data_IF_481908714446
#
_entry.id   IF_481908714446
#
_cell.length_a   1.000
_cell.length_b   1.000
_cell.length_c   1.000
_cell.angle_alpha   90.00
_cell.angle_beta   90.00
_cell.angle_gamma   90.00
#
_symmetry.space_group_name_H-M   'P 1'
#
loop_
_entity.id
_entity.type
_entity.pdbx_description
1 polymer ?
#
# COMPACT_ATOMS: atom_id res chain seq x y z
N UNK A 1 33.15 -15.80 43.97
CA UNK A 1 31.95 -15.66 43.23
C UNK A 1 30.98 -14.70 44.43
N UNK A 2 31.11 -13.44 43.47
CA UNK A 2 30.33 -12.76 44.12
C UNK A 2 29.94 -11.99 42.40
N UNK A 3 28.19 -12.66 42.36
CA UNK A 3 27.39 -12.31 41.71
C UNK A 3 26.80 -10.62 42.20
N UNK A 4 26.58 -9.78 41.24
CA UNK A 4 26.03 -8.48 41.31
C UNK A 4 24.57 -9.12 41.26
N UNK A 5 23.70 -8.53 42.15
CA UNK A 5 21.81 -8.68 41.88
C UNK A 5 21.93 -7.44 41.33
N UNK A 6 21.55 -7.27 40.08
CA UNK A 6 20.60 -6.42 39.87
C UNK A 6 19.24 -5.70 40.38
N UNK A 7 19.33 -4.60 40.74
CA UNK A 7 18.49 -3.98 41.64
C UNK A 7 17.44 -3.47 40.75
N UNK A 8 15.72 -4.69 40.79
CA UNK A 8 14.77 -4.34 40.27
C UNK A 8 14.08 -2.56 40.05
N UNK A 9 15.06 -1.93 39.06
CA UNK A 9 14.07 -0.42 39.20
C UNK A 9 12.62 -0.03 38.55
N UNK A 10 11.73 -0.07 39.43
CA UNK A 10 10.52 -0.23 39.05
C UNK A 10 10.30 1.26 38.46
N UNK A 11 10.00 1.38 37.45
CA UNK A 11 9.87 2.49 36.17
C UNK A 11 8.31 3.15 36.63
N UNK A 12 7.95 4.24 37.04
CA UNK A 12 6.61 5.14 37.10
C UNK A 12 6.25 4.43 35.60
N UNK A 13 4.83 4.06 35.79
CA UNK A 13 4.06 4.56 34.28
C UNK A 13 3.83 5.68 34.14
N UNK A 14 4.06 6.21 33.41
CA UNK A 14 3.77 7.31 32.64
C UNK A 14 2.43 7.99 32.41
N UNK A 15 1.75 8.85 31.98
CA UNK A 15 0.55 8.99 31.90
C UNK A 15 0.24 8.98 30.70
N UNK A 16 -0.70 8.26 30.34
CA UNK A 16 -1.43 8.07 28.99
C UNK A 16 -1.61 9.44 28.01
N UNK A 17 -1.15 9.67 27.30
CA UNK A 17 -0.94 10.73 26.54
C UNK A 17 -2.25 10.18 24.89
N UNK A 18 -3.29 11.77 24.85
CA UNK A 18 -3.84 10.84 23.27
C UNK A 18 -2.85 10.85 22.33
N UNK A 19 -3.13 9.97 21.43
CA UNK A 19 -2.13 9.88 20.22
C UNK A 19 -2.99 10.30 18.86
N UNK A 20 -2.60 10.97 18.05
CA UNK A 20 -3.68 11.19 16.76
C UNK A 20 -2.37 11.15 15.49
N UNK A 21 -2.92 10.70 14.96
CA UNK A 21 -2.31 10.30 13.21
C UNK A 21 -3.60 10.37 12.08
N UNK A 22 -3.05 11.26 11.40
CA UNK A 22 -4.16 11.92 10.27
C UNK A 22 -3.15 12.87 9.12
N UNK A 23 -3.20 12.35 8.23
CA UNK A 23 -2.27 12.82 6.66
C UNK A 23 -3.82 13.18 6.04
N UNK A 24 -4.04 14.61 5.43
CA UNK A 24 -4.89 14.82 4.29
C UNK A 24 -4.31 14.83 3.35
N UNK A 25 -4.63 13.88 2.57
CA UNK A 25 -4.24 13.88 0.52
C UNK A 25 -4.68 13.80 -0.57
N UNK A 26 -4.99 14.98 -1.17
CA UNK A 26 -4.96 15.35 -2.62
C UNK A 26 -5.28 14.01 -3.00
N UNK A 27 -5.17 12.83 -3.35
CA UNK A 27 -5.21 11.19 -4.20
C UNK A 27 -6.37 12.16 -4.57
N UNK A 28 -6.75 11.89 -5.86
CA UNK A 28 -8.19 11.83 -6.11
C UNK A 28 -8.35 10.07 -6.22
N UNK A 29 -7.88 9.54 -6.13
CA UNK A 29 -7.79 7.83 -6.07
C UNK A 29 -7.89 7.10 -4.53
N UNK A 30 -7.86 8.12 -3.52
CA UNK A 30 -8.39 7.65 -2.27
C UNK A 30 -9.71 8.00 -1.97
N UNK A 31 -10.58 6.77 -1.61
CA UNK A 31 -11.63 6.76 -1.60
C UNK A 31 -12.48 7.09 -0.33
N UNK A 32 -11.47 7.81 1.16
CA UNK A 32 -12.10 8.25 2.08
C UNK A 32 -10.43 8.67 2.64
N UNK A 33 -10.24 9.51 4.11
CA UNK A 33 -9.34 10.25 4.55
C UNK A 33 -10.18 9.30 5.57
N UNK A 34 -8.67 9.37 6.76
CA UNK A 34 -8.93 8.67 7.86
C UNK A 34 -8.19 9.64 9.31
N UNK A 35 -8.75 9.58 10.24
CA UNK A 35 -8.17 10.15 11.91
C UNK A 35 -7.81 8.88 13.20
N UNK A 36 -6.40 8.69 13.09
CA UNK A 36 -7.09 7.33 13.89
C UNK A 36 -6.68 8.50 15.55
N UNK A 37 -7.31 7.85 16.47
CA UNK A 37 -7.11 8.30 17.77
C UNK A 37 -6.90 7.02 18.99
N UNK A 38 -5.78 7.39 19.53
CA UNK A 38 -5.78 6.21 20.96
C UNK A 38 -4.92 6.94 21.52
N UNK A 39 -4.85 5.56 22.32
CA UNK A 39 -3.79 6.17 24.05
C UNK A 39 -2.21 5.59 23.84
N UNK A 40 -1.24 6.62 24.41
CA UNK A 40 -0.10 6.14 24.47
C UNK A 40 0.13 4.76 24.97
N UNK A 41 1.00 3.77 24.47
CA UNK A 41 1.37 3.13 24.87
C UNK A 41 2.51 3.02 26.41
N UNK A 42 2.10 2.60 27.57
CA UNK A 42 2.66 2.79 29.08
C UNK A 42 3.42 1.19 29.10
N UNK A 43 3.56 -0.01 28.79
CA UNK A 43 4.22 -0.60 28.69
C UNK A 43 3.42 -1.98 29.87
N UNK A 44 2.43 -1.32 29.54
CA UNK A 44 1.61 -2.34 30.11
C UNK A 44 0.35 -3.35 30.08
N UNK A 45 0.42 -3.01 28.49
CA UNK A 45 -0.51 -3.26 27.12
C UNK A 45 -0.04 -4.65 26.79
N UNK A 46 -0.68 -5.62 26.56
CA UNK A 46 -0.38 -6.48 25.36
C UNK A 46 -1.16 -6.16 24.13
N UNK A 47 -0.12 -5.77 23.51
CA UNK A 47 -0.87 -5.42 21.80
C UNK A 47 -0.88 -6.71 21.57
N UNK A 48 -2.43 -6.61 20.99
CA UNK A 48 -2.67 -8.15 20.15
C UNK A 48 -1.95 -8.03 18.80
N UNK A 49 -1.34 -9.03 18.19
CA UNK A 49 -0.83 -9.38 17.52
C UNK A 49 -2.37 -8.84 15.99
N UNK A 50 -1.82 -7.43 15.86
CA UNK A 50 -2.48 -7.21 14.87
C UNK A 50 -2.53 -7.51 13.58
N UNK A 51 -2.91 -8.84 12.93
CA UNK A 51 -3.08 -9.57 11.96
C UNK A 51 -4.62 -9.10 10.92
N UNK A 52 -4.15 -8.14 10.13
CA UNK A 52 -5.32 -7.20 9.59
C UNK A 52 -4.56 -7.19 8.24
N UNK A 53 -4.06 -8.73 7.17
CA UNK A 53 -4.09 -8.05 6.46
C UNK A 53 -5.18 -7.22 5.23
N UNK A 54 -6.46 -7.04 5.33
CA UNK A 54 -7.12 -6.05 4.95
C UNK A 54 -8.06 -5.00 6.17
N UNK A 55 -8.23 -3.64 5.98
CA UNK A 55 -8.92 -2.95 6.56
C UNK A 55 -8.06 -1.56 7.02
N UNK A 56 -9.36 -0.41 7.63
CA UNK A 56 -8.52 0.60 8.21
C UNK A 56 -7.43 0.33 9.34
N UNK A 57 -6.86 1.38 9.30
CA UNK A 57 -6.06 1.43 10.36
C UNK A 57 -6.03 0.70 11.69
N UNK A 58 -5.94 -0.66 12.56
CA UNK A 58 -6.63 -0.54 13.50
C UNK A 58 -5.39 -0.03 15.22
N UNK A 59 -5.90 0.85 15.65
CA UNK A 59 -4.91 1.39 17.04
C UNK A 59 -4.58 0.43 18.06
N UNK A 60 -3.78 -0.22 18.58
CA UNK A 60 -3.31 -0.95 19.40
C UNK A 60 -4.07 -0.49 20.81
N UNK A 61 -4.62 0.94 21.41
CA UNK A 61 -5.18 1.11 22.27
C UNK A 61 -6.57 2.52 21.94
N UNK A 62 -7.25 1.88 20.85
CA UNK A 62 -8.59 2.86 20.74
C UNK A 62 -9.06 3.87 21.10
N UNK A 63 -9.12 4.87 20.98
CA UNK A 63 -10.20 5.79 21.95
C UNK A 63 -11.53 5.96 21.05
N UNK A 64 -12.03 5.07 21.38
CA UNK A 64 -14.23 5.19 20.70
C UNK A 64 -14.79 6.72 21.23
N UNK A 65 -15.74 6.88 20.42
CA UNK A 65 -16.71 7.88 21.25
C UNK A 65 -16.07 9.64 20.79
N UNK A 66 -15.18 9.64 19.91
CA UNK A 66 -14.27 10.87 19.96
C UNK A 66 -15.20 11.97 19.32
N UNK A 67 -15.56 13.00 19.35
CA UNK A 67 -15.36 14.13 18.29
C UNK A 67 -14.27 14.75 17.75
N UNK A 68 -14.69 14.39 16.16
CA UNK A 68 -13.03 14.51 15.24
C UNK A 68 -13.73 15.60 14.27
N UNK A 69 -13.09 16.99 14.10
CA UNK A 69 -13.71 17.48 13.69
C UNK A 69 -12.39 18.39 12.81
N UNK A 70 -12.68 18.77 11.05
CA UNK A 70 -11.53 19.18 10.34
C UNK A 70 -12.36 20.55 9.54
N UNK A 71 -11.49 21.94 10.08
CA UNK A 71 -11.91 23.05 9.66
C UNK A 71 -10.75 23.31 9.04
N UNK A 72 -11.30 23.74 7.62
CA UNK A 72 -10.80 24.94 6.51
C UNK A 72 -10.14 26.48 7.13
N UNK A 73 -9.42 27.26 6.32
CA UNK A 73 -9.16 28.28 6.83
C UNK A 73 -10.78 29.26 6.66
N UNK A 74 -11.50 28.83 5.68
CA UNK A 74 -12.70 30.12 5.58
C UNK A 74 -13.70 29.44 6.51
N UNK A 75 -13.65 28.78 7.75
CA UNK A 75 -14.25 28.27 8.32
C UNK A 75 -15.19 27.00 8.37
N UNK A 76 -15.11 26.77 6.81
CA UNK A 76 -16.31 25.36 6.57
C UNK A 76 -15.17 23.85 7.23
N UNK A 77 -16.43 23.07 8.11
CA UNK A 77 -15.78 21.96 8.57
C UNK A 77 -16.77 20.93 7.94
N UNK A 78 -15.68 20.09 8.35
CA UNK A 78 -16.09 18.27 8.06
C UNK A 78 -15.82 17.67 9.55
N UNK A 79 -17.08 16.40 9.71
CA UNK A 79 -16.92 15.72 10.95
C UNK A 79 -16.51 14.27 10.17
N UNK A 80 -15.39 13.42 11.15
CA UNK A 80 -14.88 12.17 10.72
C UNK A 80 -16.87 11.69 11.61
N UNK A 81 -16.82 10.61 11.07
CA UNK A 81 -17.40 9.39 11.37
C UNK A 81 -16.69 8.16 11.82
N UNK A 82 -16.86 7.58 13.19
CA UNK A 82 -16.40 6.59 13.96
C UNK A 82 -16.15 5.60 12.82
N UNK A 83 -15.96 4.06 12.65
CA UNK A 83 -15.28 2.77 11.83
C UNK A 83 -16.52 1.85 12.75
N UNK A 84 -17.47 1.22 12.67
CA UNK A 84 -18.00 1.15 13.86
C UNK A 84 -17.48 -0.68 13.80
N UNK A 85 -16.67 -1.23 13.14
CA UNK A 85 -16.18 -2.47 12.93
C UNK A 85 -14.31 -2.27 13.35
N UNK A 86 -13.90 -0.71 13.39
CA UNK A 86 -12.77 -0.73 13.97
C UNK A 86 -12.93 0.91 14.91
N UNK A 87 -12.83 0.35 15.99
CA UNK A 87 -12.27 1.71 17.31
C UNK A 87 -11.13 2.21 16.92
N UNK A 88 -11.55 3.75 17.48
CA UNK A 88 -10.66 4.56 17.60
C UNK A 88 -9.95 4.77 15.87
N UNK A 89 -10.45 4.83 14.93
CA UNK A 89 -10.69 5.22 13.61
C UNK A 89 -12.02 5.55 13.02
N UNK A 90 -11.62 7.18 12.88
CA UNK A 90 -12.81 8.21 12.26
C UNK A 90 -12.63 8.14 10.72
N UNK A 91 -13.19 7.97 9.50
CA UNK A 91 -13.45 8.05 8.42
C UNK A 91 -14.64 8.91 7.60
N UNK A 92 -14.61 9.90 6.83
CA UNK A 92 -15.28 10.80 5.98
C UNK A 92 -14.93 10.06 4.66
N UNK A 93 -15.49 9.81 3.71
CA UNK A 93 -15.98 9.55 2.31
C UNK A 93 -15.60 10.71 1.21
N UNK A 94 -15.02 10.54 0.38
CA UNK A 94 -14.65 11.42 -0.51
C UNK A 94 -15.29 12.13 -1.31
N UNK A 95 -16.54 11.70 -1.29
CA UNK A 95 -18.20 12.10 -2.19
C UNK A 95 -18.10 13.17 -0.68
N UNK A 96 -18.06 13.31 0.75
CA UNK A 96 -18.29 14.04 1.54
C UNK A 96 -17.48 15.47 1.67
N UNK A 97 -16.33 15.34 0.64
CA UNK A 97 -14.99 16.46 0.94
C UNK A 97 -14.59 17.40 -0.51
N UNK A 98 -15.46 16.69 -1.64
CA UNK A 98 -15.50 16.99 -2.50
C UNK A 98 -15.48 18.68 -2.57
N UNK A 99 -14.30 19.55 -3.23
CA UNK A 99 -13.93 20.83 -2.87
C UNK A 99 -13.89 21.28 -1.77
N UNK A 100 -13.96 20.55 -0.57
CA UNK A 100 -13.18 20.55 0.33
C UNK A 100 -11.66 21.04 1.01
N UNK A 101 -10.60 19.89 0.23
CA UNK A 101 -9.59 19.89 -0.05
C UNK A 101 -9.25 20.22 -0.72
N UNK A 102 -7.60 21.39 -1.16
CA UNK A 102 -7.75 21.98 -1.83
C UNK A 102 -6.36 23.06 -1.96
N UNK A 103 -4.77 23.01 -2.80
CA UNK A 103 -3.91 23.57 -2.37
C UNK A 103 -3.64 24.90 -1.88
N UNK A 104 -2.82 24.71 -0.97
CA UNK A 104 -2.32 25.71 -0.54
C UNK A 104 -3.49 26.38 1.03
N UNK A 105 -4.89 25.65 1.26
CA UNK A 105 -5.68 26.19 2.06
C UNK A 105 -4.98 25.47 3.48
N UNK A 106 -5.43 26.18 4.53
CA UNK A 106 -5.07 26.14 5.93
C UNK A 106 -6.12 24.96 6.51
N UNK A 107 -5.99 23.87 7.42
CA UNK A 107 -6.94 22.87 8.07
C UNK A 107 -6.29 23.15 9.46
N UNK A 108 -7.27 22.91 10.17
CA UNK A 108 -7.58 23.12 12.16
C UNK A 108 -8.05 21.76 12.09
N UNK A 109 -7.49 20.94 12.67
CA UNK A 109 -7.68 19.64 13.37
C UNK A 109 -8.45 19.78 14.79
N UNK A 110 -9.45 19.44 15.31
CA UNK A 110 -9.53 19.49 16.31
C UNK A 110 -10.51 18.17 16.92
N UNK A 111 -9.85 17.20 18.20
CA UNK A 111 -10.54 16.07 18.58
C UNK A 111 -11.04 15.96 19.83
N UNK A 112 -11.82 15.78 20.44
CA UNK A 112 -12.48 15.58 21.76
C UNK A 112 -12.96 14.60 21.99
N UNK A 113 -11.99 13.93 22.72
CA UNK A 113 -12.68 12.79 23.30
C UNK A 113 -13.63 12.55 24.59
N UNK A 114 -14.39 11.32 24.71
CA UNK A 114 -14.89 11.65 25.51
C UNK A 114 -15.15 11.79 27.07
N UNK A 115 -13.85 12.15 27.61
CA UNK A 115 -13.42 12.65 28.94
C UNK A 115 -13.26 14.56 28.88
N UNK A 116 -13.42 14.73 28.09
CA UNK A 116 -13.62 16.19 27.71
C UNK A 116 -12.15 16.82 27.07
N UNK A 117 -10.91 15.63 27.43
CA UNK A 117 -9.89 16.41 27.21
C UNK A 117 -9.67 16.91 25.37
N UNK A 118 -8.97 17.27 24.83
CA UNK A 118 -8.89 18.41 23.33
C UNK A 118 -7.68 17.96 22.79
N UNK A 119 -7.35 17.52 21.85
CA UNK A 119 -6.20 17.95 21.09
C UNK A 119 -6.56 18.33 19.70
N UNK A 120 -5.50 19.35 19.39
CA UNK A 120 -5.55 20.59 18.33
C UNK A 120 -4.51 20.34 17.62
N UNK A 121 -4.40 20.47 16.42
CA UNK A 121 -3.75 20.32 14.86
C UNK A 121 -3.81 21.45 13.98
N UNK A 122 -2.50 21.97 12.87
CA UNK A 122 -2.91 22.65 12.16
C UNK A 122 -2.01 21.90 10.69
N UNK A 123 -2.77 22.02 10.11
CA UNK A 123 -1.44 21.75 8.78
C UNK A 123 -1.70 22.45 7.49
N UNK A 124 -1.00 22.57 6.51
CA UNK A 124 -1.52 23.78 5.27
C UNK A 124 -1.14 22.48 4.04
N UNK A 125 -1.99 22.66 3.56
CA UNK A 125 -1.98 21.67 2.37
C UNK A 125 -0.87 22.20 1.04
N UNK A 126 -0.18 20.83 0.56
CA UNK A 126 1.15 21.30 -0.53
C UNK A 126 -0.03 21.74 -1.39
N UNK A 127 1.02 22.07 -2.82
CA UNK A 127 0.96 22.28 -4.08
C UNK A 127 0.76 20.99 -5.15
N UNK A 128 0.26 20.33 -5.52
CA UNK A 128 0.30 19.14 -6.50
C UNK A 128 1.50 19.22 -7.62
N UNK A 129 2.89 18.49 -7.17
CA UNK A 129 3.84 18.77 -7.88
C UNK A 129 3.60 18.35 -9.29
N UNK A 130 4.28 19.08 -10.17
CA UNK A 130 4.48 18.64 -11.87
C UNK A 130 5.31 17.60 -12.23
N UNK A 131 5.46 16.72 -12.51
CA UNK A 131 6.27 15.32 -12.30
C UNK A 131 6.74 15.15 -13.49
N UNK A 132 8.07 15.16 -14.08
CA UNK A 132 8.19 14.68 -15.66
C UNK A 132 9.07 13.50 -15.31
N UNK A 133 9.47 12.56 -16.76
CA UNK A 133 9.67 11.87 -16.45
C UNK A 133 8.91 9.89 -16.44
N UNK A 134 7.77 10.37 -16.13
CA UNK A 134 6.70 9.15 -15.79
C UNK A 134 6.58 8.87 -17.32
N UNK A 135 6.42 7.54 -17.56
CA UNK A 135 5.56 6.86 -18.54
C UNK A 135 3.91 7.10 -18.04
N UNK A 136 3.28 6.68 -19.44
CA UNK A 136 1.87 6.59 -19.32
C UNK A 136 1.16 5.46 -18.67
N UNK A 137 0.00 5.57 -17.78
CA UNK A 137 -0.34 4.64 -17.14
C UNK A 137 -0.71 3.44 -17.83
N UNK A 138 -0.12 2.20 -16.85
CA UNK A 138 -0.33 1.06 -17.45
C UNK A 138 0.71 0.47 -18.82
N UNK A 139 1.75 1.78 -18.70
CA UNK A 139 2.72 1.34 -19.78
C UNK A 139 3.32 0.38 -19.28
N UNK A 140 4.29 -0.68 -20.15
CA UNK A 140 5.09 -1.61 -19.58
C UNK A 140 6.75 -1.24 -19.29
N UNK A 141 6.89 -1.32 -18.06
CA UNK A 141 8.53 -1.08 -17.47
C UNK A 141 9.24 -2.29 -17.41
N UNK A 142 10.19 -2.45 -17.91
CA UNK A 142 11.38 -3.49 -17.75
C UNK A 142 12.22 -3.53 -16.77
N UNK A 143 11.98 -4.11 -16.04
CA UNK A 143 13.05 -4.03 -14.80
C UNK A 143 14.30 -4.58 -14.95
N UNK A 144 14.59 -5.05 -16.56
CA UNK A 144 16.24 -5.98 -16.70
C UNK A 144 16.95 -4.49 -17.29
N UNK A 145 16.37 -3.53 -18.37
CA UNK A 145 16.97 -2.72 -18.97
C UNK A 145 16.50 -1.22 -18.74
N UNK A 146 15.35 -0.97 -18.21
CA UNK A 146 14.77 0.36 -18.18
C UNK A 146 15.28 0.89 -16.64
N UNK A 147 15.12 2.00 -17.00
CA UNK A 147 15.24 3.15 -15.39
C UNK A 147 14.88 4.21 -15.42
N UNK A 148 13.39 4.61 -14.17
CA UNK A 148 12.89 5.86 -14.25
C UNK A 148 13.73 7.02 -13.52
N UNK A 149 14.02 7.69 -14.50
CA UNK A 149 14.39 9.06 -14.29
C UNK A 149 13.28 9.85 -13.89
N UNK A 150 12.88 10.56 -13.09
CA UNK A 150 12.04 11.33 -12.45
C UNK A 150 12.29 12.76 -11.79
N UNK A 151 11.95 13.84 -12.22
CA UNK A 151 11.97 15.41 -12.02
C UNK A 151 10.57 15.89 -11.11
N UNK A 152 10.54 17.21 -10.25
CA UNK A 152 9.63 17.15 -10.22
C UNK A 152 9.46 18.95 -9.55
N UNK A 153 8.97 19.58 -10.24
CA UNK A 153 8.40 20.86 -9.61
C UNK A 153 7.18 21.20 -9.08
N UNK A 154 7.04 23.10 -8.66
CA UNK A 154 5.46 23.56 -8.62
C UNK A 154 5.19 22.79 -7.10
N UNK A 155 5.79 22.02 -6.05
CA UNK A 155 5.06 21.36 -5.03
C UNK A 155 5.42 22.81 -3.74
N UNK A 156 4.53 24.18 -4.47
CA UNK A 156 4.88 25.28 -3.67
C UNK A 156 3.60 24.56 -2.33
N UNK A 157 4.65 25.19 -0.54
CA UNK A 157 4.32 24.83 0.41
C UNK A 157 4.82 23.52 0.85
N UNK A 158 5.55 22.68 0.06
CA UNK A 158 6.14 21.35 0.44
C UNK A 158 7.15 21.71 0.95
N UNK A 159 7.58 20.59 1.97
CA UNK A 159 9.19 20.80 2.67
C UNK A 159 10.21 19.73 2.26
N UNK A 160 9.55 18.88 1.05
CA UNK A 160 9.99 17.61 0.31
C UNK A 160 9.46 16.89 -0.24
N UNK A 161 9.15 15.57 -0.63
CA UNK A 161 8.70 14.97 -1.34
C UNK A 161 8.86 13.50 -0.61
N UNK A 162 7.80 12.63 -0.89
CA UNK A 162 7.54 11.56 -0.37
C UNK A 162 7.67 10.04 -1.81
N UNK A 163 8.68 9.22 -1.93
CA UNK A 163 8.21 8.65 -2.90
C UNK A 163 8.26 7.00 -2.40
N UNK A 164 7.00 6.52 -3.57
CA UNK A 164 7.06 5.11 -2.75
C UNK A 164 6.40 4.41 -4.31
N UNK A 165 7.06 2.88 -4.23
CA UNK A 165 6.89 1.54 -5.14
C UNK A 165 6.02 1.06 -4.12
N UNK A 166 4.51 0.46 -4.81
CA UNK A 166 3.96 -0.35 -4.01
C UNK A 166 3.27 -0.88 -5.18
N UNK A 167 2.51 -2.19 -4.90
CA UNK A 167 2.16 -3.17 -5.73
C UNK A 167 0.43 -2.34 -5.45
N UNK A 168 -0.09 -2.15 -6.95
CA UNK A 168 -1.48 -1.58 -7.22
C UNK A 168 -2.40 -2.05 -5.78
N UNK A 169 -2.71 -3.54 -5.81
CA UNK A 169 -3.97 -4.45 -5.35
C UNK A 169 -3.35 -4.53 -4.34
N UNK A 170 -2.54 -4.59 -3.37
CA UNK A 170 -1.67 -5.20 -2.52
C UNK A 170 -1.61 -3.47 -1.33
N UNK A 171 -2.50 -2.85 -0.44
CA UNK A 171 -1.99 -1.33 -0.28
C UNK A 171 -1.29 -1.64 1.23
N UNK A 172 -0.86 -2.88 1.54
CA UNK A 172 -0.32 -2.69 3.10
C UNK A 172 1.80 -3.37 2.23
N UNK A 173 1.61 -3.67 0.91
CA UNK A 173 3.07 -4.17 0.52
C UNK A 173 3.63 -3.05 0.00
N UNK A 174 4.47 -2.30 0.64
CA UNK A 174 5.62 -1.28 0.45
C UNK A 174 7.13 -1.67 0.04
N UNK A 175 7.18 -1.58 -1.60
CA UNK A 175 8.84 -1.92 -2.04
C UNK A 175 9.53 -1.17 -2.01
N UNK A 176 9.17 0.50 -1.93
CA UNK A 176 10.06 1.48 -1.62
C UNK A 176 9.28 2.48 -0.95
N UNK A 177 9.96 3.02 0.45
CA UNK A 177 9.55 4.36 0.75
C UNK A 177 11.14 5.33 1.51
N UNK A 178 11.24 6.31 0.52
CA UNK A 178 11.59 7.43 0.82
C UNK A 178 11.40 8.63 0.83
N UNK A 179 11.98 9.68 1.55
CA UNK A 179 12.19 10.99 1.31
C UNK A 179 12.86 12.00 0.92
N UNK A 180 12.77 12.75 0.17
CA UNK A 180 13.90 13.23 -0.39
C UNK A 180 13.66 15.40 -0.45
N UNK A 181 14.34 15.91 0.01
CA UNK A 181 14.34 17.34 -0.28
C UNK A 181 14.70 17.83 -1.47
N UNK A 182 15.48 16.43 -2.90
CA UNK A 182 15.67 16.46 -4.28
C UNK A 182 14.76 17.19 -4.90
N UNK A 183 15.02 17.36 -6.36
CA UNK A 183 13.75 17.33 -7.02
C UNK A 183 13.92 16.77 -8.48
N UNK A 184 14.82 15.27 -8.22
CA UNK A 184 14.89 14.33 -8.91
C UNK A 184 15.16 13.22 -8.16
N UNK A 185 15.16 12.31 -9.04
CA UNK A 185 15.27 10.88 -8.63
C UNK A 185 15.51 9.80 -9.92
N UNK A 186 16.62 8.02 -9.45
CA UNK A 186 16.29 7.48 -10.61
C UNK A 186 16.06 6.18 -9.56
N UNK A 187 15.04 5.94 -10.48
CA UNK A 187 15.22 4.20 -9.52
C UNK A 187 15.18 2.92 -10.71
N UNK A 188 16.84 2.14 -10.91
CA UNK A 188 17.24 1.42 -11.45
C UNK A 188 15.82 -0.04 -11.54
N UNK A 189 15.59 -0.40 -12.55
CA UNK A 189 14.84 -1.59 -12.76
C UNK A 189 15.28 -2.97 -11.86
N UNK A 190 16.71 -2.52 -11.91
CA UNK A 190 16.91 -4.04 -10.86
C UNK A 190 17.01 -3.20 -9.46
N UNK A 191 16.35 -2.23 -8.91
CA UNK A 191 17.06 -1.86 -7.52
C UNK A 191 16.18 -2.66 -6.36
N UNK A 192 17.72 -3.37 -5.88
CA UNK A 192 17.38 -4.38 -4.85
C UNK A 192 16.34 -3.77 -3.27
N UNK A 193 15.39 -4.52 -3.12
CA UNK A 193 14.99 -4.13 -1.80
C UNK A 193 15.76 -4.09 -0.50
N UNK A 194 16.31 -3.26 0.24
CA UNK A 194 17.06 -2.98 1.40
C UNK A 194 16.81 -4.08 2.44
N UNK A 195 15.64 -4.44 2.72
CA UNK A 195 15.39 -5.62 3.96
C UNK A 195 14.95 -7.02 3.51
N UNK A 196 15.83 -7.86 3.95
CA UNK A 196 15.92 -9.20 3.30
C UNK A 196 14.32 -9.76 3.64
N UNK A 197 14.22 -10.61 3.16
CA UNK A 197 12.67 -11.08 3.19
C UNK A 197 12.90 -12.29 2.73
N UNK A 198 12.44 -13.87 3.84
CA UNK A 198 12.18 -14.64 2.84
C UNK A 198 10.88 -15.08 2.16
N UNK A 199 9.96 -14.10 2.33
CA UNK A 199 8.44 -14.32 1.85
C UNK A 199 8.27 -13.16 0.88
N UNK A 200 9.49 -12.12 0.74
CA UNK A 200 8.92 -11.03 -0.55
C UNK A 200 10.26 -11.32 -1.35
N UNK A 201 10.38 -10.89 -2.32
CA UNK A 201 10.83 -10.91 -3.64
C UNK A 201 12.26 -9.89 -3.19
N UNK A 202 13.18 -9.84 -3.59
CA UNK A 202 14.52 -9.03 -3.47
C UNK A 202 14.85 -7.69 -3.83
N UNK A 203 13.25 -7.52 -5.06
CA UNK A 203 13.65 -6.17 -5.80
C UNK A 203 12.44 -5.27 -5.72
N UNK A 204 12.45 -4.31 -6.04
CA UNK A 204 11.34 -2.97 -6.09
C UNK A 204 10.61 -2.97 -6.92
N UNK A 205 11.11 -3.43 -7.96
CA UNK A 205 10.22 -3.66 -9.42
C UNK A 205 9.92 -5.06 -10.15
N UNK A 206 9.00 -5.94 -9.75
CA UNK A 206 8.29 -7.52 -9.20
C UNK A 206 8.30 -7.72 -10.87
N UNK A 207 8.19 -8.06 -11.43
CA UNK A 207 8.03 -8.85 -13.33
C UNK A 207 6.86 -9.28 -12.99
N UNK A 208 5.75 -8.85 -13.65
CA UNK A 208 4.19 -9.82 -13.98
C UNK A 208 3.36 -9.09 -12.68
N UNK A 209 3.69 -8.07 -12.35
CA UNK A 209 3.02 -7.57 -11.17
C UNK A 209 2.50 -5.89 -11.99
N UNK A 210 1.86 -5.31 -11.50
CA UNK A 210 1.13 -3.94 -11.53
C UNK A 210 1.85 -3.46 -10.34
N UNK A 211 2.52 -2.09 -10.49
CA UNK A 211 3.39 -1.23 -9.68
C UNK A 211 2.57 -0.33 -9.44
N UNK A 212 2.46 0.97 -8.03
CA UNK A 212 2.13 2.11 -8.68
C UNK A 212 3.23 2.91 -7.84
N UNK A 213 4.09 3.84 -8.62
CA UNK A 213 5.15 4.34 -8.53
C UNK A 213 4.25 5.96 -7.88
N UNK A 214 4.69 6.49 -6.80
CA UNK A 214 4.05 7.81 -6.60
C UNK A 214 5.24 8.36 -6.04
N UNK A 215 5.05 9.99 -6.08
CA UNK A 215 5.85 11.50 -5.85
C UNK A 215 4.51 11.91 -5.13
N UNK A 216 5.06 12.31 -3.89
CA UNK A 216 3.92 13.11 -3.14
C UNK A 216 4.63 14.28 -2.17
N UNK A 217 4.32 15.34 -3.09
CA UNK A 217 4.53 16.76 -2.04
C UNK A 217 3.89 16.84 -0.37
N UNK A 218 5.00 16.68 0.34
CA UNK A 218 4.52 16.82 1.88
C UNK A 218 4.20 17.83 2.42
N UNK A 219 3.60 18.53 3.20
CA UNK A 219 3.51 19.60 4.56
C UNK A 219 4.88 19.32 5.68
N UNK A 220 5.21 20.63 5.76
CA UNK A 220 6.13 20.36 7.24
C UNK A 220 5.55 19.29 8.28
N UNK A 221 4.08 19.32 8.58
CA UNK A 221 4.30 17.96 9.51
C UNK A 221 4.76 16.81 9.72
N UNK A 222 4.02 16.45 7.82
CA UNK A 222 4.09 15.29 7.71
C UNK A 222 5.80 15.08 7.52
N UNK A 223 6.31 15.92 6.81
CA UNK A 223 7.72 15.73 7.07
C UNK A 223 8.59 15.55 8.02
N UNK A 224 8.23 16.48 8.96
CA UNK A 224 8.97 16.34 10.38
C UNK A 224 8.48 14.82 11.37
N UNK A 225 7.58 14.39 10.64
CA UNK A 225 7.03 13.15 11.35
C UNK A 225 8.24 11.75 10.93
N UNK A 226 7.95 11.99 9.36
CA UNK A 226 9.17 11.07 9.01
C UNK A 226 10.43 11.22 9.14
N UNK A 227 10.92 12.12 9.76
CA UNK A 227 12.83 12.10 9.85
C UNK A 227 12.93 12.14 11.04
N UNK A 228 11.78 12.19 12.31
CA UNK A 228 12.33 12.30 13.31
C UNK A 228 12.26 10.64 14.05
N UNK A 229 13.72 10.26 14.25
CA UNK A 229 13.52 9.04 15.50
C UNK A 229 13.13 9.66 16.56
N UNK A 230 11.98 8.59 17.02
CA UNK A 230 11.35 8.34 18.47
C UNK A 230 12.13 7.19 19.12
N UNK A 231 13.25 7.67 20.22
CA UNK A 231 13.06 6.91 21.25
C UNK A 231 12.43 5.95 21.93
N UNK A 232 12.03 4.64 21.71
CA UNK A 232 10.78 4.32 22.02
C UNK A 232 10.46 4.36 23.58
N UNK A 233 11.39 4.43 24.30
CA UNK A 233 11.47 4.85 26.07
C UNK A 233 10.86 5.95 26.39
N UNK A 234 11.24 6.65 25.59
CA UNK A 234 11.53 8.41 26.21
C UNK A 234 10.37 9.37 25.77
N UNK A 235 10.17 8.84 24.38
CA UNK A 235 9.16 9.66 23.59
C UNK A 235 10.14 10.97 22.93
N UNK A 236 11.60 11.49 23.08
CA UNK A 236 11.89 12.42 23.21
C UNK A 236 12.55 12.00 21.46
N UNK A 237 12.72 13.57 21.05
CA UNK A 237 13.25 13.28 19.64
C UNK A 237 11.58 13.50 18.45
N UNK A 238 10.90 13.27 19.23
CA UNK A 238 9.43 13.44 18.40
C UNK A 238 9.14 14.91 17.93
N UNK A 239 8.87 15.29 16.58
CA UNK A 239 8.68 16.69 16.17
C UNK A 239 7.07 17.22 16.45
N UNK A 240 6.82 16.73 17.70
CA UNK A 240 5.13 17.09 18.02
C UNK A 240 4.65 18.69 17.78
N UNK A 241 3.58 18.44 16.71
CA UNK A 241 3.05 20.23 16.18
C UNK A 241 1.49 19.47 16.72
N UNK A 242 1.11 19.35 17.28
CA UNK A 242 -0.17 18.75 18.14
C UNK A 242 -0.34 19.76 19.69
N UNK A 243 -1.44 20.20 20.02
CA UNK A 243 -1.47 20.87 20.88
C UNK A 243 -2.56 19.63 21.93
N UNK A 244 -2.26 19.35 23.45
CA UNK A 244 -3.34 18.86 23.70
C UNK A 244 -2.87 17.03 23.69
N UNK A 245 -1.83 16.61 22.76
CA UNK A 245 -1.95 14.94 22.71
C UNK A 245 -0.44 15.18 21.46
N UNK A 246 -0.18 14.04 21.31
CA UNK A 246 1.00 13.78 20.34
C UNK A 246 0.63 12.96 19.08
N UNK A 247 1.68 12.79 18.34
CA UNK A 247 1.08 12.65 17.03
C UNK A 247 1.74 13.54 15.97
N UNK A 248 0.26 13.23 14.86
CA UNK A 248 0.83 14.01 14.03
C UNK A 248 -0.58 14.12 13.11
N UNK A 249 -0.34 15.36 12.44
CA UNK A 249 -1.61 15.75 11.75
C UNK A 249 -0.82 16.63 10.46
N UNK A 250 -1.14 16.17 9.23
CA UNK A 250 -0.20 16.75 8.17
C UNK A 250 -1.01 16.89 6.87
N UNK A 251 -0.25 16.50 5.87
CA UNK A 251 -0.79 16.87 4.78
C UNK A 251 0.15 16.47 3.60
N UNK A 252 -0.36 16.31 2.24
CA UNK A 252 0.17 15.59 0.98
C UNK A 252 -0.35 15.94 -0.03
N UNK A 253 0.07 15.67 -1.25
CA UNK A 253 -0.19 16.29 -2.42
C UNK A 253 0.71 15.13 -3.01
N UNK A 254 -0.32 13.66 -3.64
CA UNK A 254 0.76 12.70 -4.62
C UNK A 254 0.41 13.16 -5.93
N UNK A 255 0.90 12.37 -6.77
CA UNK A 255 1.31 12.20 -8.49
C UNK A 255 1.59 10.32 -8.23
N UNK A 256 0.66 9.79 -9.09
CA UNK A 256 0.48 8.55 -9.06
C UNK A 256 0.90 7.77 -10.26
N UNK A 257 1.60 6.88 -10.81
CA UNK A 257 1.05 6.61 -12.35
C UNK A 257 1.38 4.63 -11.54
N UNK A 258 0.65 3.67 -12.72
CA UNK A 258 0.48 2.28 -12.48
C UNK A 258 1.66 1.68 -13.70
N UNK A 259 2.59 0.58 -13.16
CA UNK A 259 3.33 0.23 -14.38
C UNK A 259 2.56 -0.97 -14.55
N UNK A 260 2.95 -1.95 -15.69
CA UNK A 260 3.05 -3.53 -16.10
C UNK A 260 4.20 -3.65 -16.35
N UNK A 261 4.79 -3.85 -14.78
CA UNK A 261 6.31 -4.63 -15.11
C UNK A 261 6.72 -5.57 -15.66
N UNK A 262 7.48 -5.90 -16.48
CA UNK A 262 7.66 -7.25 -17.08
C UNK A 262 9.65 -7.21 -16.93
N UNK A 263 9.77 -8.66 -17.33
CA UNK A 263 11.03 -8.89 -17.35
C UNK A 263 11.82 -9.11 -18.98
N UNK A 264 13.06 -9.07 -18.99
CA UNK A 264 13.95 -9.79 -19.91
C UNK A 264 13.06 -11.79 -19.76
N UNK A 265 12.88 -13.04 -20.53
CA UNK A 265 12.69 -14.02 -20.58
C UNK A 265 13.93 -15.07 -20.67
N UNK A 266 14.72 -15.17 -19.31
CA UNK A 266 15.69 -15.80 -19.19
C UNK A 266 15.91 -17.32 -18.26
N UNK A 267 14.64 -17.58 -18.24
CA UNK A 267 14.16 -18.78 -17.39
C UNK A 267 13.37 -19.75 -18.13
N UNK A 268 13.13 -20.95 -17.96
CA UNK A 268 12.72 -22.08 -18.82
C UNK A 268 11.13 -21.96 -18.18
N UNK A 269 10.76 -21.70 -17.13
CA UNK A 269 9.00 -21.22 -16.78
C UNK A 269 8.72 -19.71 -17.15
N UNK A 270 8.97 -18.87 -17.97
CA UNK A 270 8.62 -17.96 -18.53
C UNK A 270 8.51 -17.51 -19.72
N UNK A 271 7.51 -17.04 -20.05
CA UNK A 271 6.97 -16.37 -21.40
C UNK A 271 5.70 -16.72 -21.67
N UNK A 272 4.78 -16.52 -22.69
CA UNK A 272 3.53 -16.80 -22.74
C UNK A 272 2.68 -17.64 -22.52
N UNK A 273 2.13 -17.77 -21.77
CA UNK A 273 0.81 -18.92 -21.98
C UNK A 273 -0.69 -18.54 -22.10
N UNK A 274 -1.02 -19.40 -22.41
CA UNK A 274 -2.49 -19.23 -22.61
C UNK A 274 -3.63 -19.86 -21.58
N UNK A 275 -4.24 -19.27 -20.96
CA UNK A 275 -4.98 -19.67 -19.56
C UNK A 275 -6.48 -19.89 -20.26
N UNK A 276 -6.88 -21.03 -19.87
CA UNK A 276 -7.97 -21.47 -20.17
C UNK A 276 -9.09 -21.58 -19.20
N UNK A 277 -9.96 -21.19 -18.42
CA UNK A 277 -10.94 -21.39 -17.20
C UNK A 277 -12.45 -22.35 -17.72
N UNK A 278 -12.37 -23.22 -17.31
CA UNK A 278 -13.68 -24.25 -17.56
C UNK A 278 -14.72 -23.79 -16.19
N UNK A 279 -15.62 -23.08 -15.98
CA UNK A 279 -16.80 -23.08 -15.49
C UNK A 279 -17.64 -21.84 -15.85
N UNK A 280 -18.62 -21.92 -15.41
CA UNK A 280 -19.74 -20.69 -15.92
C UNK A 280 -19.24 -19.54 -15.91
N UNK A 281 -19.77 -19.06 -17.13
CA UNK A 281 -18.50 -17.42 -17.72
C UNK A 281 -16.80 -17.80 -17.89
N UNK A 282 -16.19 -18.75 -18.51
CA UNK A 282 -14.98 -19.46 -18.51
C UNK A 282 -14.46 -18.50 -19.26
N UNK A 283 -12.81 -18.52 -19.52
CA UNK A 283 -12.38 -17.19 -19.88
C UNK A 283 -11.46 -18.20 -20.67
N UNK A 284 -10.98 -17.27 -22.16
CA UNK A 284 -9.88 -17.91 -23.12
C UNK A 284 -8.67 -16.47 -23.38
N UNK A 285 -7.76 -16.63 -21.87
CA UNK A 285 -6.74 -15.40 -21.92
C UNK A 285 -5.19 -16.35 -22.41
N UNK A 286 -4.61 -14.38 -22.49
CA UNK A 286 -3.71 -14.92 -22.93
C UNK A 286 -2.25 -14.03 -21.70
N UNK A 287 -1.32 -14.50 -20.87
CA UNK A 287 -0.93 -13.90 -19.96
C UNK A 287 0.70 -14.09 -20.05
N UNK A 288 1.44 -13.48 -19.83
CA UNK A 288 2.91 -13.47 -19.95
C UNK A 288 3.56 -14.11 -18.19
N UNK A 289 4.52 -14.83 -18.33
CA UNK A 289 5.12 -15.29 -16.66
C UNK A 289 6.42 -15.28 -16.50
N UNK A 290 6.68 -14.34 -15.23
CA UNK A 290 7.85 -14.48 -15.08
C UNK A 290 7.63 -14.85 -13.50
N UNK A 291 9.56 -15.35 -13.39
CA UNK A 291 10.11 -15.27 -12.18
C UNK A 291 10.33 -14.53 -11.33
N UNK A 292 9.88 -14.53 -10.44
CA UNK A 292 10.41 -13.42 -9.81
C UNK A 292 11.33 -13.42 -8.49
N UNK A 293 11.81 -14.51 -8.21
CA UNK A 293 12.33 -15.13 -6.92
C UNK A 293 12.91 -16.96 -7.73
N UNK A 294 14.48 -16.63 -8.15
CA UNK A 294 14.75 -18.44 -8.53
C UNK A 294 15.27 -18.74 -7.27
N UNK A 295 14.60 -19.73 -6.40
CA UNK A 295 15.19 -19.98 -4.96
C UNK A 295 14.38 -22.10 -5.31
N UNK A 296 15.71 -22.36 -4.27
CA UNK A 296 15.56 -24.12 -4.55
C UNK A 296 14.40 -24.37 -4.16
N UNK A 297 13.21 -23.63 -3.17
CA UNK A 297 12.17 -23.80 -3.06
C UNK A 297 11.25 -22.70 -1.87
N UNK A 298 10.29 -21.53 -1.99
CA UNK A 298 9.63 -21.72 -3.25
C UNK A 298 9.80 -21.22 -4.36
N UNK A 299 9.90 -21.66 -5.85
CA UNK A 299 10.24 -20.57 -6.87
C UNK A 299 8.92 -19.51 -6.85
N UNK A 300 9.12 -18.47 -7.25
CA UNK A 300 8.30 -17.38 -6.92
C UNK A 300 7.71 -16.83 -8.47
N UNK A 301 6.44 -16.81 -8.74
CA UNK A 301 5.82 -16.48 -10.22
C UNK A 301 4.82 -15.41 -10.01
N UNK A 302 5.23 -14.13 -11.30
CA UNK A 302 4.27 -13.38 -11.14
C UNK A 302 3.92 -13.29 -12.55
N UNK A 303 2.47 -12.95 -12.55
CA UNK A 303 2.01 -12.86 -14.30
C UNK A 303 1.35 -11.63 -14.41
N UNK A 304 1.31 -11.09 -15.61
CA UNK A 304 0.51 -9.90 -16.07
C UNK A 304 -0.44 -10.75 -17.64
N UNK A 305 -1.87 -10.35 -17.60
CA UNK A 305 -2.42 -11.13 -18.50
C UNK A 305 -3.58 -9.83 -19.09
N UNK A 306 -3.95 -10.06 -20.32
CA UNK A 306 -4.95 -9.25 -20.64
C UNK A 306 -6.13 -10.34 -20.98
N UNK A 307 -7.48 -10.14 -20.64
CA UNK A 307 -8.57 -11.12 -21.20
C UNK A 307 -8.85 -10.82 -22.04
N UNK A 308 -9.50 -11.82 -23.02
CA UNK A 308 -10.11 -11.80 -24.19
C UNK A 308 -10.97 -10.98 -24.13
N UNK A 309 -11.54 -9.62 -24.84
CA UNK A 309 -12.64 -8.82 -25.10
C UNK A 309 -13.68 -9.58 -26.18
N UNK A 310 -14.68 -10.11 -25.93
CA UNK A 310 -15.65 -10.52 -27.19
C UNK A 310 -15.63 -8.98 -27.56
N UNK A 311 -16.20 -8.16 -27.67
CA UNK A 311 -16.89 -7.05 -27.53
C UNK A 311 -15.78 -5.87 -28.74
N UNK A 312 -14.43 -5.78 -27.71
CA UNK A 312 -12.95 -5.22 -28.17
C UNK A 312 -12.67 -3.69 -27.83
N UNK A 313 -14.21 -3.16 -26.65
CA UNK A 313 -13.78 -2.31 -25.93
C UNK A 313 -12.62 -2.10 -24.91
N UNK A 314 -12.69 -2.67 -23.92
CA UNK A 314 -11.68 -2.55 -23.57
C UNK A 314 -11.35 -4.27 -22.69
N UNK A 315 -10.52 -4.53 -22.84
CA UNK A 315 -9.71 -6.17 -22.21
C UNK A 315 -9.33 -5.79 -20.64
N UNK A 316 -9.97 -7.06 -19.83
CA UNK A 316 -10.09 -6.97 -18.34
C UNK A 316 -7.97 -7.27 -18.02
N UNK A 317 -7.56 -6.40 -17.38
CA UNK A 317 -6.44 -7.03 -16.82
C UNK A 317 -6.58 -7.63 -15.86
N UNK A 318 -5.69 -8.89 -15.60
CA UNK A 318 -5.26 -9.72 -14.81
C UNK A 318 -3.80 -10.06 -14.22
N UNK A 319 -3.93 -9.94 -13.18
CA UNK A 319 -2.36 -10.31 -12.31
C UNK A 319 -2.88 -11.96 -11.55
N UNK A 320 -1.61 -12.58 -11.76
CA UNK A 320 -1.27 -13.83 -10.67
C UNK A 320 -0.11 -13.73 -9.99
N UNK A 321 -0.02 -14.13 -9.25
CA UNK A 321 0.91 -14.20 -8.47
C UNK A 321 1.00 -15.56 -7.43
N UNK A 322 2.05 -16.27 -7.25
CA UNK A 322 1.95 -17.49 -6.55
C UNK A 322 3.36 -18.22 -6.55
N UNK A 323 3.50 -19.44 -5.47
CA UNK A 323 4.54 -20.13 -5.90
C UNK A 323 4.19 -21.30 -6.46
N UNK A 324 5.58 -22.18 -6.94
CA UNK A 324 5.59 -23.67 -7.00
C UNK A 324 6.50 -23.94 -6.13
N UNK A 325 6.09 -24.75 -5.41
CA UNK A 325 6.95 -25.27 -4.16
C UNK A 325 7.32 -26.90 -4.76
N UNK A 326 9.04 -26.95 -4.24
CA UNK A 326 9.37 -28.16 -5.13
C UNK A 326 9.32 -28.62 -6.48
N UNK A 327 8.96 -27.76 -7.21
CA UNK A 327 8.64 -27.66 -8.60
C UNK A 327 7.32 -28.65 -9.00
N UNK A 328 6.39 -28.85 -7.90
CA UNK A 328 5.00 -29.27 -8.51
C UNK A 328 4.24 -28.63 -8.29
N UNK A 329 3.72 -28.29 -6.87
CA UNK A 329 2.37 -27.61 -5.85
C UNK A 329 2.19 -25.91 -6.65
N UNK A 330 1.39 -25.49 -7.49
CA UNK A 330 1.08 -24.40 -7.71
C UNK A 330 -0.11 -23.89 -6.77
N UNK A 331 0.07 -22.52 -6.85
CA UNK A 331 -0.62 -21.93 -5.81
C UNK A 331 -1.00 -20.33 -6.05
N UNK A 332 -1.62 -19.70 -7.17
CA UNK A 332 -1.57 -18.59 -7.37
C UNK A 332 -2.95 -17.67 -7.20
N UNK A 333 -2.93 -16.76 -6.77
CA UNK A 333 -4.14 -15.69 -6.62
C UNK A 333 -4.49 -15.13 -7.82
N UNK A 334 -5.55 -14.81 -8.73
CA UNK A 334 -6.04 -14.30 -10.06
C UNK A 334 -6.80 -13.05 -9.46
N UNK A 335 -6.59 -12.32 -9.87
CA UNK A 335 -7.47 -10.93 -9.64
C UNK A 335 -7.55 -10.49 -11.14
N UNK A 336 -8.92 -10.11 -11.45
CA UNK A 336 -9.25 -9.59 -12.37
C UNK A 336 -10.28 -8.49 -12.73
N UNK A 337 -9.89 -7.35 -12.96
CA UNK A 337 -9.82 -6.34 -13.09
C UNK A 337 -11.37 -6.12 -14.58
N UNK A 338 -12.65 -5.72 -13.94
CA UNK A 338 -13.70 -5.57 -15.25
C UNK A 338 -13.15 -4.41 -15.84
N UNK A 339 -13.75 -4.05 -16.86
CA UNK A 339 -13.67 -2.76 -17.37
C UNK A 339 -14.79 -2.19 -16.88
N UNK A 340 -13.66 -0.26 -16.38
CA UNK A 340 -14.64 0.62 -15.98
C UNK A 340 -14.87 0.50 -14.69
N UNK A 341 -14.49 -0.65 -13.98
CA UNK A 341 -14.82 -0.67 -12.20
C UNK A 341 -13.55 -1.76 -11.42
N UNK A 342 -12.55 -0.78 -11.53
CA UNK A 342 -11.67 -1.00 -10.86
C UNK A 342 -11.79 -1.37 -9.45
N UNK A 343 -12.62 -1.23 -8.58
CA UNK A 343 -12.83 -1.38 -7.07
C UNK A 343 -13.58 -3.08 -7.15
N UNK A 344 -13.82 -3.57 -8.58
CA UNK A 344 -14.71 -5.09 -8.18
C UNK A 344 -13.69 -5.88 -8.40
N UNK A 345 -12.72 -6.02 -8.02
CA UNK A 345 -12.04 -7.17 -8.27
C UNK A 345 -12.32 -9.11 -7.57
N UNK A 346 -12.39 -9.82 -8.97
CA UNK A 346 -13.06 -11.13 -8.33
C UNK A 346 -11.47 -11.56 -8.08
N UNK A 347 -11.22 -12.51 -7.18
CA UNK A 347 -10.16 -13.33 -6.28
C UNK A 347 -10.77 -14.53 -6.83
N UNK A 348 -9.99 -15.62 -7.51
CA UNK A 348 -9.50 -17.23 -6.93
C UNK A 348 -8.43 -17.64 -7.12
N UNK A 349 -8.29 -18.96 -6.64
CA UNK A 349 -7.24 -19.67 -6.36
C UNK A 349 -7.00 -20.54 -7.39
N UNK A 350 -5.68 -20.59 -8.25
CA UNK A 350 -5.41 -21.76 -9.27
C UNK A 350 -4.74 -22.84 -8.38
N UNK A 351 -5.22 -23.91 -8.44
CA UNK A 351 -4.47 -24.73 -7.95
C UNK A 351 -3.70 -26.09 -8.83
N UNK A 352 -2.65 -26.35 -8.99
CA UNK A 352 -2.09 -27.83 -9.72
C UNK A 352 -1.43 -28.52 -8.68
N UNK A 353 -1.31 -30.19 -8.97
CA UNK A 353 -0.60 -30.83 -8.49
C UNK A 353 1.22 -30.85 -8.94
N UNK A 354 1.29 -30.32 -10.51
CA UNK A 354 2.24 -30.38 -11.42
C UNK A 354 2.43 -29.07 -12.38
N UNK A 355 3.34 -28.49 -12.25
CA UNK A 355 3.42 -27.31 -12.79
C UNK A 355 4.45 -28.20 -14.41
N UNK A 356 3.99 -27.80 -15.44
CA UNK A 356 4.88 -28.35 -16.55
C UNK A 356 4.90 -26.48 -17.48
N UNK A 357 6.10 -25.97 -17.73
CA UNK A 357 6.53 -25.15 -18.29
C UNK A 357 7.09 -25.17 -19.58
N UNK A 358 6.81 -26.71 -19.80
CA UNK A 358 7.14 -26.89 -21.78
C UNK A 358 6.04 -27.17 -22.08
N UNK A 359 4.79 -27.60 -21.64
CA UNK A 359 3.52 -28.24 -21.74
C UNK A 359 2.60 -27.31 -21.40
N UNK A 360 1.26 -28.24 -21.17
CA UNK A 360 -0.25 -28.20 -20.74
C UNK A 360 0.06 -28.48 -18.79
N UNK A 361 -0.25 -27.54 -18.41
CA UNK A 361 -0.71 -28.00 -16.92
C UNK A 361 -2.26 -27.43 -16.56
N UNK A 362 -2.76 -28.62 -15.88
CA UNK A 362 -4.36 -28.69 -15.52
C UNK A 362 -4.26 -28.45 -14.06
N UNK A 363 -5.47 -27.98 -13.52
CA UNK A 363 -5.68 -27.89 -12.51
C UNK A 363 -7.03 -27.13 -11.71
N UNK A 364 -7.48 -27.32 -10.48
CA UNK A 364 -8.57 -26.71 -10.25
C UNK A 364 -8.56 -25.12 -9.41
N UNK A 365 -9.99 -24.41 -10.26
CA UNK A 365 -9.56 -23.37 -9.96
C UNK A 365 -10.66 -23.28 -8.29
N UNK A 366 -10.45 -21.91 -7.16
CA UNK A 366 -11.23 -22.71 -6.18
C UNK A 366 -11.69 -21.02 -5.97
N UNK A 367 -12.70 -20.65 -5.38
CA UNK A 367 -13.51 -19.48 -5.02
C UNK A 367 -12.04 -18.67 -4.10
N UNK A 368 -12.90 -17.67 -3.41
CA UNK A 368 -12.28 -16.78 -1.89
C UNK A 368 -12.33 -18.03 -0.94
N UNK A 369 -13.27 -18.96 -0.88
CA UNK A 369 -13.88 -19.21 0.22
C UNK A 369 -13.04 -20.63 0.34
N UNK A 370 -12.12 -21.12 -0.88
CA UNK A 370 -11.53 -22.28 -1.61
C UNK A 370 -12.11 -23.36 -1.53
N UNK A 371 -13.81 -23.05 -1.93
CA UNK A 371 -14.09 -23.72 -2.65
C UNK A 371 -14.21 -24.12 -4.29
N UNK A 372 -14.61 -25.53 -4.57
CA UNK A 372 -14.03 -26.18 -6.06
C UNK A 372 -15.20 -25.42 -6.75
N UNK A 373 -14.62 -24.56 -7.92
CA UNK A 373 -15.58 -23.59 -9.00
C UNK A 373 -15.34 -23.99 -10.03
N UNK A 374 -14.17 -24.88 -10.71
CA UNK A 374 -13.87 -24.84 -11.90
C UNK A 374 -12.59 -25.76 -12.00
N UNK A 375 -12.33 -26.08 -13.48
CA UNK A 375 -10.70 -26.25 -13.52
C UNK A 375 -9.87 -25.22 -14.44
N UNK A 376 -8.69 -25.35 -14.62
CA UNK A 376 -8.11 -24.49 -15.97
C UNK A 376 -7.44 -25.73 -16.26
N UNK A 377 -6.50 -24.44 -17.56
CA UNK A 377 -5.92 -25.20 -18.48
C UNK A 377 -4.78 -24.39 -19.16
N UNK A 378 -3.43 -24.36 -18.42
CA UNK A 378 -2.51 -23.30 -18.63
C UNK A 378 -1.62 -23.71 -19.78
N UNK A 379 -1.08 -23.52 -20.66
CA UNK A 379 -0.64 -24.03 -22.10
C UNK A 379 0.24 -22.90 -23.00
N UNK A 380 2.03 -23.17 -22.45
CA UNK A 380 3.03 -22.27 -23.23
C UNK A 380 2.63 -22.14 -24.97
N UNK A 381 2.58 -20.91 -24.97
CA UNK A 381 2.83 -20.41 -26.36
C UNK A 381 4.03 -20.18 -26.97
N UNK A 382 4.11 -20.24 -28.17
CA UNK A 382 5.29 -20.26 -28.96
C UNK A 382 5.68 -19.00 -28.92
#
# INVERSE_FOLDING_TARGET
>A
MAGCSLEEVTIPLGERIIVVQSVLSLDPDALAQYVLVEWSVTGTATIPDQDSLRGPPRPPLPISGADVIVTRDDGDSIRFTEIPDTLGVYRIGWGDMVGFLAPGREYRLRVTVPDGRVVRGRTRMPGTPVVSGLLPDGAPFNRDRDTLHVSWSGAQGSKGVFVQVRPRDVARWVRLVLWTDSTRFTIPGRLAFPLPSDSLPPDVWIAGTRETFTVAAMDTNFFDFFRTANDPFTGSGFANRLEGGLGVFGAMAPVSRTYDVVADIDHPWEGRYRLMTNMAGGSDDTLTLFVTRDAPSPVLIGALGVAADPLGFLAPRFEITGAVESGMRMTWALVVEPPGHPNRQRRGLLTAEAFNPAGITTGLLRDARQSPVGTFTLQRLP
#
